data_IF_120360347780
#
_entry.id   IF_120360347780
#
_cell.length_a   1.000
_cell.length_b   1.000
_cell.length_c   1.000
_cell.angle_alpha   90.00
_cell.angle_beta   90.00
_cell.angle_gamma   90.00
#
_symmetry.space_group_name_H-M   'P 1'
#
loop_
_entity.id
_entity.type
_entity.pdbx_description
1 polymer ?
#
# COMPACT_ATOMS: atom_id res chain seq x y z
N UNK A 1 -18.43 19.94 -8.52
CA UNK A 1 -17.69 21.42 -8.04
C UNK A 1 -16.18 21.62 -8.17
N UNK A 2 -15.55 22.81 -8.49
CA UNK A 2 -14.32 23.06 -8.41
C UNK A 2 -14.01 22.98 -6.71
N UNK A 3 -14.70 23.26 -5.45
CA UNK A 3 -14.81 23.30 -4.53
C UNK A 3 -14.52 21.58 -3.97
N UNK A 4 -15.33 20.64 -4.44
CA UNK A 4 -14.98 19.62 -4.22
C UNK A 4 -13.58 18.94 -4.40
N UNK A 5 -12.92 19.53 -5.85
CA UNK A 5 -11.72 18.85 -6.11
C UNK A 5 -10.80 19.35 -5.97
N UNK A 6 -11.02 20.79 -4.90
CA UNK A 6 -9.75 21.71 -4.05
C UNK A 6 -9.51 20.30 -2.76
N UNK A 7 -10.50 20.38 -2.00
CA UNK A 7 -10.81 18.85 -1.20
C UNK A 7 -9.82 17.68 -1.07
N UNK A 8 -10.50 17.26 -2.24
CA UNK A 8 -9.19 16.23 -2.75
C UNK A 8 -8.00 15.83 -3.37
N UNK A 9 -7.81 17.02 -3.50
CA UNK A 9 -5.92 17.54 -3.61
C UNK A 9 -5.82 18.07 -2.50
N UNK A 10 -6.15 18.01 -1.54
CA UNK A 10 -5.18 18.75 0.06
C UNK A 10 -5.29 17.73 0.63
N UNK A 11 -5.93 16.22 0.76
CA UNK A 11 -5.75 15.14 1.00
C UNK A 11 -4.74 14.30 0.77
N UNK A 12 -4.64 14.14 -0.86
CA UNK A 12 -3.89 13.20 -1.77
C UNK A 12 -3.03 14.00 -1.69
N UNK A 13 -1.27 13.38 -1.59
CA UNK A 13 -0.07 13.80 -1.67
C UNK A 13 0.77 12.40 -2.88
N UNK A 14 2.24 13.32 -2.90
CA UNK A 14 3.05 12.15 -4.09
C UNK A 14 3.48 11.23 -3.13
N UNK A 15 3.59 10.03 -3.79
CA UNK A 15 4.46 8.55 -2.99
C UNK A 15 6.01 8.88 -3.48
N UNK A 16 6.20 9.72 -4.10
CA UNK A 16 7.79 10.58 -4.91
C UNK A 16 7.63 11.90 -4.93
N UNK A 17 8.64 12.39 -3.84
CA UNK A 17 8.83 13.92 -2.96
C UNK A 17 10.58 14.27 -4.16
N UNK A 18 10.39 14.07 -5.54
CA UNK A 18 11.90 14.60 -5.81
C UNK A 18 11.29 15.52 -7.21
N UNK A 19 12.46 16.24 -7.18
CA UNK A 19 13.02 17.10 -8.33
C UNK A 19 14.21 16.24 -9.44
N UNK A 20 13.51 16.11 -11.03
CA UNK A 20 14.77 16.18 -11.35
C UNK A 20 14.76 16.94 -13.05
N UNK A 21 15.60 17.17 -13.81
CA UNK A 21 15.78 18.12 -15.28
C UNK A 21 15.20 16.98 -16.07
N UNK A 22 14.07 17.16 -17.07
CA UNK A 22 13.60 16.57 -18.05
C UNK A 22 14.25 14.94 -18.83
N UNK A 23 15.55 14.87 -18.61
CA UNK A 23 15.98 13.95 -19.64
C UNK A 23 16.74 12.41 -18.34
N UNK A 24 16.55 12.92 -17.06
CA UNK A 24 16.59 11.57 -16.22
C UNK A 24 15.23 11.64 -15.29
N UNK A 25 14.09 12.16 -15.50
CA UNK A 25 12.70 12.11 -15.15
C UNK A 25 12.52 10.82 -15.54
N UNK A 26 12.33 10.36 -16.45
CA UNK A 26 11.72 8.74 -17.10
C UNK A 26 13.03 7.94 -16.45
N UNK A 27 14.07 7.69 -16.07
CA UNK A 27 14.96 6.95 -15.88
C UNK A 27 14.82 6.40 -14.16
N UNK A 28 14.41 7.97 -13.43
CA UNK A 28 14.04 8.16 -12.16
C UNK A 28 13.07 7.49 -11.71
N UNK A 29 11.52 7.73 -12.46
CA UNK A 29 10.79 6.92 -12.39
C UNK A 29 10.74 5.08 -12.17
N UNK A 30 11.51 4.81 -13.35
CA UNK A 30 11.35 3.31 -13.66
C UNK A 30 12.35 2.68 -12.45
N UNK A 31 13.19 3.31 -12.29
CA UNK A 31 13.56 3.21 -10.56
C UNK A 31 13.27 3.20 -9.56
N UNK A 32 12.17 3.92 -9.02
CA UNK A 32 11.21 4.21 -7.77
C UNK A 32 10.73 2.65 -8.12
N UNK A 33 10.19 2.83 -9.88
CA UNK A 33 8.91 1.36 -9.99
C UNK A 33 9.51 0.05 -9.28
N UNK A 34 11.00 0.18 -9.84
CA UNK A 34 12.08 -0.90 -9.46
C UNK A 34 12.21 -1.23 -7.80
N UNK A 35 12.52 -0.19 -6.83
CA UNK A 35 12.25 -0.14 -5.88
C UNK A 35 10.76 -0.60 -5.01
N UNK A 36 9.88 -0.18 -5.26
CA UNK A 36 8.51 -0.18 -4.74
C UNK A 36 8.49 -1.89 -4.73
N UNK A 37 8.24 -2.21 -6.45
CA UNK A 37 8.06 -3.74 -6.24
C UNK A 37 8.90 -4.91 -5.59
N UNK A 38 10.41 -4.09 -5.40
CA UNK A 38 11.29 -5.03 -4.40
C UNK A 38 10.85 -5.12 -3.50
N UNK A 39 10.59 -3.96 -3.02
CA UNK A 39 9.88 -4.14 -1.17
C UNK A 39 9.14 -4.42 -0.87
N UNK A 40 7.82 -4.26 -1.86
CA UNK A 40 6.54 -4.87 -1.74
C UNK A 40 6.79 -6.76 -1.43
N UNK A 41 7.15 -6.87 -2.42
CA UNK A 41 7.67 -8.40 -2.42
C UNK A 41 8.04 -9.22 -1.27
N UNK A 42 8.94 -8.19 -1.20
CA UNK A 42 10.16 -8.62 0.44
C UNK A 42 9.01 -8.41 1.60
N UNK A 43 8.79 -7.37 1.34
CA UNK A 43 7.56 -7.29 3.23
C UNK A 43 6.46 -7.48 2.92
N UNK A 44 5.88 -8.20 1.69
CA UNK A 44 4.79 -8.45 1.56
C UNK A 44 3.17 -9.06 3.21
N UNK A 45 4.38 -9.85 3.95
CA UNK A 45 3.50 -10.38 5.28
C UNK A 45 3.86 -9.73 6.00
N UNK A 46 4.35 -8.31 6.13
CA UNK A 46 4.14 -7.15 7.41
C UNK A 46 3.28 -5.85 6.89
N UNK A 47 2.57 -6.17 5.48
CA UNK A 47 1.66 -5.55 5.51
C UNK A 47 2.41 -3.96 5.25
N UNK A 48 2.56 -3.73 4.08
CA UNK A 48 3.35 -2.31 3.39
C UNK A 48 1.75 -2.29 2.52
N UNK A 49 1.30 -0.61 3.25
CA UNK A 49 -0.04 -0.05 2.05
C UNK A 49 0.46 1.20 0.96
N UNK A 50 1.92 1.34 2.03
CA UNK A 50 2.64 2.68 0.68
C UNK A 50 4.21 2.49 0.98
N UNK A 51 4.78 3.01 0.05
CA UNK A 51 6.15 3.43 0.13
C UNK A 51 6.12 4.86 -0.66
N UNK A 52 6.93 5.50 0.04
CA UNK A 52 7.20 7.36 -0.03
C UNK A 52 8.79 6.90 -0.43
N UNK A 53 8.96 7.85 -1.54
CA UNK A 53 10.36 8.09 -1.96
C UNK A 53 10.87 9.50 -2.10
N UNK A 54 12.65 9.67 -1.07
CA UNK A 54 13.15 10.69 -1.54
C UNK A 54 14.23 10.47 -2.10
N UNK A 55 14.62 11.59 -3.06
CA UNK A 55 15.69 12.04 -3.64
C UNK A 55 16.78 13.44 -3.06
N UNK A 56 17.82 13.22 -2.32
CA UNK A 56 18.46 14.36 -2.27
C UNK A 56 19.96 13.64 -2.48
N UNK A 57 20.65 15.17 -3.10
CA UNK A 57 22.07 14.63 -3.50
C UNK A 57 22.95 12.82 -3.48
N UNK A 58 22.25 12.35 -4.38
CA UNK A 58 22.40 11.23 -4.93
C UNK A 58 21.92 9.94 -3.67
N UNK A 59 20.91 10.45 -2.37
CA UNK A 59 20.43 9.51 -2.02
C UNK A 59 19.24 9.56 -1.65
N UNK A 60 18.94 8.13 -2.07
CA UNK A 60 17.85 8.05 -1.79
C UNK A 60 16.71 7.58 -0.68
N UNK A 61 16.09 8.30 -0.10
CA UNK A 61 15.84 7.82 0.98
C UNK A 61 13.94 7.38 1.01
N UNK A 62 14.07 5.97 1.88
CA UNK A 62 13.02 5.48 1.60
C UNK A 62 11.98 5.44 3.05
N UNK A 63 10.26 5.70 2.83
CA UNK A 63 9.64 6.03 4.03
C UNK A 63 8.91 4.59 3.49
N UNK A 64 8.94 3.54 4.18
CA UNK A 64 7.83 2.29 4.66
C UNK A 64 6.85 2.33 5.65
N UNK A 65 5.86 2.24 5.36
CA UNK A 65 4.85 2.67 6.31
C UNK A 65 4.02 1.04 6.37
N UNK A 66 4.56 0.41 7.40
CA UNK A 66 3.71 -1.18 7.74
C UNK A 66 2.60 -1.11 8.91
N UNK A 67 2.12 -2.36 8.79
CA UNK A 67 1.18 -2.46 9.88
C UNK A 67 2.10 -3.42 11.49
N UNK A 68 2.98 -4.05 10.26
CA UNK A 68 3.78 -4.93 11.86
C UNK A 68 5.42 -4.38 11.63
N UNK A 69 5.47 -3.28 12.44
CA UNK A 69 7.26 -2.80 12.26
C UNK A 69 8.22 -4.33 12.67
N UNK A 70 7.67 -5.02 13.91
CA UNK A 70 8.35 -5.88 14.27
C UNK A 70 9.43 -6.08 12.96
N UNK A 71 8.53 -7.15 12.34
CA UNK A 71 9.12 -8.23 11.51
C UNK A 71 9.76 -7.77 10.56
N UNK A 72 9.57 -5.99 9.82
CA UNK A 72 10.15 -4.84 9.18
C UNK A 72 11.87 -5.10 9.69
N UNK A 73 11.66 -4.88 11.03
CA UNK A 73 13.15 -4.15 11.75
C UNK A 73 13.85 -5.19 12.01
N UNK A 74 13.43 -6.51 12.51
CA UNK A 74 14.25 -7.76 13.47
C UNK A 74 14.24 -7.63 14.49
N UNK A 75 15.71 -8.76 14.68
CA UNK A 75 16.27 -8.67 16.15
C UNK A 75 17.37 -7.51 15.89
N UNK A 76 17.56 -6.53 16.73
CA UNK A 76 18.39 -5.55 16.48
C UNK A 76 18.86 -4.75 15.50
N UNK A 77 17.26 -5.07 14.66
CA UNK A 77 17.68 -4.29 13.37
C UNK A 77 18.69 -4.64 11.84
N UNK A 78 18.53 -5.94 12.70
CA UNK A 78 19.41 -6.71 11.12
C UNK A 78 18.48 -6.81 9.86
N UNK A 79 17.57 -6.99 10.21
CA UNK A 79 16.17 -7.52 8.98
C UNK A 79 16.05 -5.79 8.05
N UNK A 80 16.09 -5.29 8.40
CA UNK A 80 15.97 -3.54 7.76
C UNK A 80 16.94 -3.70 7.59
N UNK A 81 18.27 -3.48 8.24
CA UNK A 81 19.85 -3.39 7.42
C UNK A 81 20.07 -4.31 5.85
N UNK A 82 19.72 -5.75 6.44
CA UNK A 82 19.64 -6.60 4.45
C UNK A 82 18.85 -6.24 3.62
N UNK A 83 17.67 -5.69 4.17
CA UNK A 83 16.99 -5.16 3.29
C UNK A 83 17.17 -3.94 2.24
N UNK A 84 18.05 -3.05 3.39
CA UNK A 84 18.63 -1.85 3.23
C UNK A 84 19.50 -1.90 2.08
N UNK A 85 21.08 -2.95 2.24
CA UNK A 85 21.73 -3.05 1.15
C UNK A 85 21.17 -3.75 0.08
N UNK A 86 19.81 -4.76 0.27
CA UNK A 86 19.63 -5.32 -0.66
C UNK A 86 19.26 -4.60 -1.78
N UNK A 87 18.49 -3.33 -1.59
CA UNK A 87 17.66 -2.34 -2.35
C UNK A 87 19.11 -1.55 -2.84
N UNK A 88 20.39 -0.93 -1.97
CA UNK A 88 21.60 -0.32 -2.53
C UNK A 88 21.81 -1.31 -3.92
N UNK A 89 22.24 -2.46 -3.42
CA UNK A 89 22.54 -3.05 -4.49
C UNK A 89 22.19 -3.43 -5.95
N UNK A 90 20.42 -3.36 -5.79
CA UNK A 90 19.86 -3.06 -6.94
C UNK A 90 19.74 -1.39 -7.44
N UNK A 91 20.12 -0.10 -6.85
CA UNK A 91 19.90 0.65 -7.53
C UNK A 91 21.16 1.45 -8.10
N UNK A 92 22.30 0.71 -6.93
CA UNK A 92 23.90 0.84 -6.85
C UNK A 92 24.04 2.93 -6.76
N UNK A 93 23.01 3.45 -5.70
CA UNK A 93 22.93 4.47 -4.69
C UNK A 93 23.04 4.54 -3.56
N UNK A 94 23.32 5.29 -2.37
CA UNK A 94 23.07 5.23 -1.45
C UNK A 94 21.63 5.18 -0.82
N UNK A 95 21.13 4.13 -0.21
CA UNK A 95 19.85 4.12 0.43
C UNK A 95 19.42 4.52 1.99
N UNK A 96 19.09 5.15 2.57
CA UNK A 96 18.46 5.62 4.18
C UNK A 96 16.75 4.58 3.91
N UNK A 97 16.92 3.67 4.91
CA UNK A 97 15.45 3.12 4.93
C UNK A 97 14.66 3.94 6.09
N UNK A 98 13.70 4.17 6.47
CA UNK A 98 12.66 4.91 7.40
C UNK A 98 11.55 3.73 7.39
N UNK A 99 11.26 3.36 8.87
CA UNK A 99 9.98 2.76 9.03
C UNK A 99 8.98 3.35 9.75
N UNK A 100 8.00 3.66 9.29
CA UNK A 100 6.41 4.34 9.96
C UNK A 100 5.83 3.10 10.15
N UNK A 101 4.86 3.21 11.13
CA UNK A 101 4.22 2.25 11.60
C UNK A 101 2.62 3.09 11.27
N UNK A 102 2.10 1.99 10.83
CA UNK A 102 -0.02 2.14 10.53
C UNK A 102 -0.78 2.00 11.75
N UNK A 103 -1.15 2.75 12.26
CA UNK A 103 -1.50 3.35 13.41
C UNK A 103 -2.91 2.23 13.59
N UNK A 104 -3.58 2.50 12.39
CA UNK A 104 -4.86 1.78 12.23
C UNK A 104 -4.63 0.69 11.08
N UNK A 105 -4.54 -0.47 10.88
CA UNK A 105 -4.50 -1.29 10.08
C UNK A 105 -5.73 -1.89 9.13
N UNK A 106 -6.53 -2.04 9.95
CA UNK A 106 -8.29 -1.79 9.49
C UNK A 106 -8.61 -1.17 9.10
N UNK A 107 -8.27 0.16 9.25
CA UNK A 107 -9.01 1.52 8.44
C UNK A 107 -7.90 1.78 6.84
N UNK A 108 -6.87 1.24 6.62
CA UNK A 108 -6.18 1.44 6.11
C UNK A 108 -6.82 0.71 4.15
N UNK A 109 -7.03 1.28 3.84
CA UNK A 109 -7.64 0.70 2.06
C UNK A 109 -6.73 0.16 2.05
N UNK A 110 -5.75 0.15 1.13
CA UNK A 110 -5.19 -1.12 0.26
C UNK A 110 -5.03 -2.47 1.46
N UNK A 111 -4.67 -2.16 2.86
CA UNK A 111 -4.31 -3.19 3.72
C UNK A 111 -5.58 -4.05 3.80
N UNK A 112 -6.94 -3.37 4.20
CA UNK A 112 -8.50 -4.23 3.80
C UNK A 112 -8.08 -4.78 2.78
N UNK A 113 -8.19 -4.62 0.94
CA UNK A 113 -8.21 -4.92 -0.24
C UNK A 113 -7.33 -6.31 0.16
N UNK A 114 -5.94 -6.24 0.75
CA UNK A 114 -4.96 -7.40 0.53
C UNK A 114 -5.33 -8.55 1.32
N UNK A 115 -6.19 -7.71 2.36
CA UNK A 115 -6.65 -9.43 3.83
C UNK A 115 -7.45 -9.50 2.29
N UNK A 116 -8.59 -8.99 1.97
CA UNK A 116 -9.65 -9.64 1.42
C UNK A 116 -9.30 -10.76 -0.28
N UNK A 117 -7.57 -10.34 -0.54
CA UNK A 117 -7.30 -10.91 -1.93
C UNK A 117 -6.77 -12.14 -1.20
N UNK A 118 -5.82 -12.19 0.11
CA UNK A 118 -5.17 -13.30 0.69
C UNK A 118 -6.19 -14.26 0.94
N UNK A 119 -7.81 -13.71 1.83
CA UNK A 119 -8.67 -14.83 1.87
C UNK A 119 -9.38 -15.13 0.64
N UNK A 120 -9.35 -15.21 -0.72
CA UNK A 120 -9.90 -15.43 -1.80
C UNK A 120 -8.77 -16.19 -2.12
N UNK A 121 -7.45 -16.42 -2.40
CA UNK A 121 -6.45 -17.08 -2.12
C UNK A 121 -6.26 -18.39 -1.83
N UNK A 122 -7.05 -18.39 -0.50
CA UNK A 122 -7.22 -19.29 0.50
C UNK A 122 -8.63 -20.15 0.04
N UNK A 123 -9.16 -19.58 -1.33
CA UNK A 123 -10.90 -19.88 -1.51
C UNK A 123 -11.48 -19.58 -0.12
N UNK A 124 -11.84 -18.75 0.48
CA UNK A 124 -13.02 -18.34 1.48
C UNK A 124 -13.58 -17.97 0.04
N UNK A 125 -15.09 -17.77 0.44
CA UNK A 125 -15.89 -17.09 -0.42
C UNK A 125 -15.45 -15.82 -0.08
N UNK A 126 -15.81 -15.14 -1.46
CA UNK A 126 -15.93 -13.80 -1.89
C UNK A 126 -16.77 -12.50 -0.69
N UNK A 127 -17.77 -13.27 -0.05
CA UNK A 127 -19.13 -12.50 0.80
C UNK A 127 -18.34 -12.66 1.75
N UNK A 128 -18.04 -13.97 2.00
CA UNK A 128 -17.59 -13.71 3.85
C UNK A 128 -16.13 -12.90 3.66
N UNK A 129 -15.18 -12.85 2.96
CA UNK A 129 -14.50 -12.69 3.22
C UNK A 129 -14.39 -10.55 3.45
N UNK A 130 -15.11 -10.31 2.34
CA UNK A 130 -15.93 -8.91 2.41
C UNK A 130 -16.38 -8.75 3.41
N UNK A 131 -17.58 -9.32 4.15
CA UNK A 131 -18.29 -8.54 4.75
C UNK A 131 -17.47 -9.29 6.29
N UNK A 132 -16.68 -9.80 6.55
CA UNK A 132 -15.80 -10.03 7.37
C UNK A 132 -14.74 -8.47 7.46
N UNK A 133 -13.84 -8.43 6.66
CA UNK A 133 -13.14 -6.91 6.51
C UNK A 133 -14.12 -5.84 6.52
N UNK A 134 -15.25 -5.44 5.92
CA UNK A 134 -16.17 -4.62 6.80
C UNK A 134 -16.23 -4.24 7.72
N UNK A 135 -17.13 -5.36 8.76
CA UNK A 135 -16.43 -5.66 10.32
C UNK A 135 -15.74 -5.25 10.57
N UNK A 136 -14.63 -5.68 10.35
CA UNK A 136 -13.29 -5.29 11.52
C UNK A 136 -13.53 -3.51 11.10
N UNK A 137 -13.32 -3.37 9.93
CA UNK A 137 -12.90 -1.51 9.60
C UNK A 137 -14.32 -0.90 10.27
N UNK A 138 -15.36 -1.06 10.55
CA UNK A 138 -16.47 -0.04 11.39
C UNK A 138 -16.06 -0.12 12.69
N UNK A 139 -15.67 -2.05 13.14
CA UNK A 139 -15.40 -1.70 14.65
C UNK A 139 -14.15 -1.05 15.15
N UNK A 140 -13.36 -0.75 14.21
CA UNK A 140 -11.90 0.32 14.08
C UNK A 140 -12.62 1.35 14.26
N UNK A 141 -13.12 1.78 14.05
CA UNK A 141 -13.87 3.43 14.02
C UNK A 141 -14.19 3.79 12.45
N UNK A 142 -14.33 3.10 11.36
CA UNK A 142 -14.42 3.66 10.70
C UNK A 142 -16.15 4.50 10.29
N UNK A 143 -16.17 5.65 9.56
CA UNK A 143 -17.45 5.76 9.43
C UNK A 143 -17.98 5.48 8.28
N UNK A 144 -17.53 4.53 7.30
CA UNK A 144 -18.12 4.31 6.22
C UNK A 144 -17.31 3.07 5.52
N UNK A 145 -17.15 2.13 4.96
CA UNK A 145 -16.74 1.31 4.04
C UNK A 145 -17.79 0.87 2.59
N UNK A 146 -16.53 0.88 1.16
CA UNK A 146 -17.57 0.11 0.33
C UNK A 146 -16.12 -0.55 -0.17
N UNK A 147 -16.76 -1.97 -0.16
CA UNK A 147 -15.83 -2.98 -1.13
C UNK A 147 -16.41 -3.57 -2.44
N UNK A 148 -15.25 -3.58 -3.50
CA UNK A 148 -16.30 -4.04 -3.99
C UNK A 148 -14.82 -5.26 -4.96
N UNK A 149 -15.51 -6.23 -5.06
CA UNK A 149 -14.87 -8.00 -5.75
C UNK A 149 -15.35 -7.86 -7.51
N UNK A 150 -14.34 -8.27 -7.94
CA UNK A 150 -14.88 -8.47 -9.68
C UNK A 150 -14.18 -9.45 -10.27
N UNK A 151 -15.07 -10.13 -11.18
CA UNK A 151 -13.97 -11.09 -11.64
C UNK A 151 -15.34 -12.69 -12.08
N UNK A 152 -14.61 -14.18 -11.89
CA UNK A 152 -15.60 -14.91 -11.78
C UNK A 152 -15.41 -15.77 -10.33
N UNK A 153 -16.30 -15.29 -9.73
CA UNK A 153 -17.04 -15.45 -8.33
C UNK A 153 -17.51 -16.19 -8.01
N UNK A 154 -16.99 -17.34 -7.44
CA UNK A 154 -18.44 -18.54 -6.88
C UNK A 154 -17.82 -19.60 -8.13
N UNK A 155 -16.67 -19.37 -8.73
CA UNK A 155 -16.44 -20.05 -9.79
C UNK A 155 -17.27 -20.56 -10.95
N UNK A 156 -18.38 -18.85 -11.26
CA UNK A 156 -18.66 -18.48 -12.16
C UNK A 156 -18.68 -18.46 -13.54
N UNK A 157 -19.21 -19.15 -14.93
CA UNK A 157 -18.48 -18.68 -16.61
C UNK A 157 -18.06 -17.59 -16.77
N UNK A 158 -18.85 -16.87 -16.40
CA UNK A 158 -19.41 -15.20 -17.08
C UNK A 158 -18.96 -14.23 -15.42
N UNK A 159 -17.57 -13.22 -15.87
CA UNK A 159 -17.53 -12.44 -14.66
C UNK A 159 -18.44 -11.80 -14.25
N UNK A 160 -18.81 -11.63 -12.99
CA UNK A 160 -19.15 -10.21 -12.60
C UNK A 160 -18.84 -9.39 -11.27
N UNK A 161 -19.34 -8.15 -10.84
CA UNK A 161 -19.01 -7.69 -10.03
C UNK A 161 -20.05 -7.17 -8.81
N UNK A 162 -19.32 -7.26 -7.76
CA UNK A 162 -20.15 -7.42 -6.57
C UNK A 162 -19.87 -6.23 -5.92
N UNK A 163 -20.77 -5.54 -5.62
CA UNK A 163 -20.40 -4.34 -4.41
C UNK A 163 -20.92 -4.39 -2.67
N UNK A 164 -20.17 -3.98 -2.04
CA UNK A 164 -21.13 -3.95 -0.61
C UNK A 164 -20.58 -2.78 0.08
N UNK A 165 -21.53 -1.85 0.78
CA UNK A 165 -21.21 -0.94 1.43
C UNK A 165 -21.89 -1.15 2.93
N UNK A 166 -21.30 0.12 3.61
CA UNK A 166 -22.25 0.12 4.99
C UNK A 166 -21.34 1.35 5.37
N UNK A 167 -22.11 2.28 6.12
CA UNK A 167 -22.21 3.74 6.82
C UNK A 167 -22.04 4.66 5.81
N UNK A 168 -21.75 5.75 6.24
CA UNK A 168 -21.57 7.10 5.26
C UNK A 168 -20.17 7.30 4.47
N UNK A 169 -20.32 7.22 3.12
CA UNK A 169 -19.51 7.44 1.94
C UNK A 169 -19.67 8.64 1.18
N UNK A 170 -18.78 9.25 1.31
CA UNK A 170 -18.54 10.60 0.30
C UNK A 170 -18.85 10.07 -1.33
N UNK A 171 -19.71 10.33 -1.91
CA UNK A 171 -20.20 10.15 -3.62
C UNK A 171 -19.03 11.09 -4.06
N UNK A 172 -18.16 10.10 -5.05
CA UNK A 172 -17.44 10.66 -5.56
C UNK A 172 -17.39 10.24 -7.42
#
# INVERSE_FOLDING_TARGET
SAASDVYKRQIKDWDSRWYARDEKVGDLIVEDNKIRKFVKKSLYGAGVPKIEIERSNDVVTLFVHCARPGMVIGKDGAEVEKLRLAVEALIGKKVKLNIVEVRNPDMNAQLVAENIAQQLEKRISHRRAMKNAMGRAMRAGAKGIKCCCSGRLGGREIAGVEHYHEGTIPLQ
#
